data_IF_720162115864
#
_entry.id   IF_720162115864
#
_cell.length_a   1.000
_cell.length_b   1.000
_cell.length_c   1.000
_cell.angle_alpha   90.00
_cell.angle_beta   90.00
_cell.angle_gamma   90.00
#
_symmetry.space_group_name_H-M   'P 1'
#
loop_
_entity.id
_entity.type
_entity.pdbx_description
1 polymer ?
#
# COMPACT_ATOMS: atom_id res chain seq x y z
N UNK A 1 11.71 14.74 -7.03
CA UNK A 1 12.85 14.41 -7.44
C UNK A 1 13.84 13.81 -6.51
N UNK A 2 14.45 12.36 -7.25
CA UNK A 2 15.01 12.12 -6.21
C UNK A 2 16.68 12.14 -6.72
N UNK A 3 17.86 12.39 -5.98
CA UNK A 3 19.14 12.93 -6.43
C UNK A 3 19.35 13.73 -7.60
N UNK A 4 18.58 14.88 -7.63
CA UNK A 4 18.08 16.18 -8.55
C UNK A 4 17.67 15.30 -9.92
N UNK A 5 17.47 14.22 -9.86
CA UNK A 5 15.95 14.06 -11.01
C UNK A 5 14.67 13.33 -11.05
N UNK A 6 13.72 13.38 -12.33
CA UNK A 6 12.57 12.86 -11.67
C UNK A 6 12.45 11.70 -12.71
N UNK A 7 12.21 10.37 -12.43
CA UNK A 7 11.81 9.13 -13.55
C UNK A 7 11.32 9.95 -14.71
N UNK A 8 11.83 9.03 -15.26
CA UNK A 8 12.46 7.91 -16.21
C UNK A 8 14.09 8.53 -16.02
N UNK A 9 14.46 9.78 -15.87
CA UNK A 9 15.78 10.38 -16.00
C UNK A 9 16.75 9.87 -14.25
N UNK A 10 16.02 9.77 -13.60
CA UNK A 10 16.30 8.86 -12.36
C UNK A 10 17.37 7.46 -12.61
N UNK A 11 18.26 7.83 -12.29
CA UNK A 11 19.67 6.79 -12.14
C UNK A 11 18.97 5.19 -11.96
N UNK A 12 19.71 4.19 -12.32
CA UNK A 12 19.02 3.16 -12.60
C UNK A 12 19.75 2.28 -11.65
N UNK A 13 19.21 1.53 -10.15
CA UNK A 13 20.41 0.71 -9.33
C UNK A 13 20.57 -0.89 -9.62
N UNK A 14 21.52 -1.27 -10.02
CA UNK A 14 21.47 -2.56 -10.80
C UNK A 14 22.15 -3.42 -9.70
N UNK A 15 21.57 -4.98 -9.53
CA UNK A 15 22.11 -6.21 -8.26
C UNK A 15 21.89 -7.06 -9.20
N UNK A 16 22.69 -7.92 -8.21
CA UNK A 16 22.89 -9.55 -8.41
C UNK A 16 21.63 -10.29 -7.26
N UNK A 17 21.41 -11.37 -7.65
CA UNK A 17 20.90 -12.43 -6.55
C UNK A 17 21.68 -12.38 -5.49
N UNK A 18 21.18 -12.04 -3.74
CA UNK A 18 21.90 -12.71 -2.86
C UNK A 18 23.02 -10.98 -2.60
N UNK A 19 23.07 -10.25 -3.36
CA UNK A 19 23.91 -9.18 -2.86
C UNK A 19 23.16 -8.56 -1.89
N UNK A 20 24.42 -7.68 -0.70
CA UNK A 20 23.88 -6.88 0.34
C UNK A 20 24.03 -5.81 -0.04
N UNK A 21 22.85 -4.93 -0.26
CA UNK A 21 22.40 -3.46 -0.67
C UNK A 21 22.34 -2.88 1.01
N UNK A 22 22.96 -1.64 1.00
CA UNK A 22 22.60 -0.97 2.06
C UNK A 22 22.46 0.86 1.43
N UNK A 23 21.40 1.32 1.84
CA UNK A 23 20.68 2.76 1.31
C UNK A 23 21.03 3.24 2.58
N UNK A 24 21.11 4.68 2.77
CA UNK A 24 20.83 5.95 3.31
C UNK A 24 19.66 6.53 2.35
N UNK A 25 18.78 6.81 2.93
CA UNK A 25 17.34 7.41 2.27
C UNK A 25 17.83 8.60 3.20
N UNK A 26 16.87 10.12 2.37
CA UNK A 26 17.56 11.13 3.29
C UNK A 26 16.72 12.19 2.47
N UNK A 27 16.16 12.28 3.34
CA UNK A 27 14.91 13.93 2.70
C UNK A 27 14.67 14.84 3.35
N UNK A 28 16.29 15.78 2.17
CA UNK A 28 15.99 17.13 2.18
C UNK A 28 14.99 17.77 1.96
N UNK A 29 13.77 17.92 1.63
CA UNK A 29 12.68 18.42 1.37
C UNK A 29 11.75 18.60 2.36
N UNK A 30 10.34 19.75 2.34
CA UNK A 30 9.98 20.63 3.18
C UNK A 30 8.92 19.67 3.29
N UNK A 31 8.19 18.25 2.92
CA UNK A 31 7.34 17.61 2.66
C UNK A 31 7.60 15.95 3.17
N UNK A 32 7.19 15.12 4.10
CA UNK A 32 7.27 14.10 4.37
C UNK A 32 7.15 13.01 2.99
N UNK A 33 7.61 12.17 3.42
CA UNK A 33 7.89 10.47 2.02
C UNK A 33 7.43 9.56 2.16
N UNK A 34 6.64 8.65 2.03
CA UNK A 34 6.76 7.21 2.34
C UNK A 34 7.09 6.75 1.70
N UNK A 35 8.31 6.31 1.50
CA UNK A 35 9.05 5.43 0.94
C UNK A 35 9.06 4.27 0.39
N UNK A 36 8.29 3.52 -0.89
CA UNK A 36 8.31 2.12 -0.96
C UNK A 36 9.32 1.42 -1.83
N UNK A 37 9.34 0.47 -1.27
CA UNK A 37 10.07 -0.78 -2.50
C UNK A 37 9.53 -1.94 -2.57
N UNK A 38 9.17 -2.22 -4.03
CA UNK A 38 9.02 -3.53 -4.43
C UNK A 38 9.34 -4.39 -4.32
N UNK A 39 8.43 -5.82 -4.18
CA UNK A 39 9.17 -7.09 -4.22
C UNK A 39 9.81 -7.51 -3.13
N UNK A 40 10.31 -6.90 -2.55
CA UNK A 40 11.00 -6.88 -1.17
C UNK A 40 11.08 -6.43 -0.01
N UNK A 41 11.17 -6.86 1.28
CA UNK A 41 11.53 -5.76 2.41
C UNK A 41 13.04 -5.68 3.15
N UNK A 42 13.31 -4.69 3.22
CA UNK A 42 14.15 -3.86 4.15
C UNK A 42 13.84 -3.95 5.52
N UNK A 43 15.70 -4.03 6.41
CA UNK A 43 15.92 -3.84 7.39
C UNK A 43 15.94 -2.52 7.76
N UNK A 44 15.25 -1.54 8.76
CA UNK A 44 15.51 -0.57 9.17
C UNK A 44 16.42 -0.50 9.75
N UNK A 45 17.98 0.23 9.69
CA UNK A 45 19.09 -0.01 10.54
C UNK A 45 19.22 1.04 11.36
N UNK A 46 19.25 1.81 11.19
CA UNK A 46 18.70 2.94 11.90
C UNK A 46 17.83 4.56 11.37
N UNK A 47 17.51 4.99 12.24
CA UNK A 47 16.79 6.83 11.99
C UNK A 47 17.50 7.86 12.58
N UNK A 48 17.26 8.72 12.09
CA UNK A 48 18.32 10.18 12.46
C UNK A 48 17.78 11.30 11.62
N UNK A 49 18.15 12.16 12.38
CA UNK A 49 17.99 13.45 12.16
C UNK A 49 19.46 14.58 12.04
N UNK A 50 18.72 15.92 11.84
CA UNK A 50 20.02 17.11 12.41
C UNK A 50 20.59 17.00 13.59
N UNK A 51 19.71 16.43 14.69
CA UNK A 51 20.34 16.16 16.21
C UNK A 51 20.94 14.53 16.64
N UNK A 52 21.23 14.08 15.24
CA UNK A 52 22.27 12.78 15.22
C UNK A 52 21.43 11.55 14.80
N UNK A 53 21.61 10.07 14.61
CA UNK A 53 21.49 9.09 14.23
C UNK A 53 21.22 7.70 15.63
N UNK A 54 20.28 7.16 15.65
CA UNK A 54 19.99 6.62 16.52
C UNK A 54 20.27 4.97 15.45
N UNK A 55 21.13 4.37 15.72
CA UNK A 55 21.62 3.05 15.30
C UNK A 55 20.51 1.77 15.93
N UNK A 56 20.01 0.97 15.51
CA UNK A 56 19.44 -0.17 16.22
C UNK A 56 20.11 -1.29 16.17
N UNK A 57 19.82 -2.10 17.31
CA UNK A 57 20.22 -3.44 17.61
C UNK A 57 19.80 -4.64 16.52
N UNK A 58 19.87 -5.87 17.04
CA UNK A 58 19.71 -7.11 15.92
C UNK A 58 17.89 -6.69 16.71
N UNK A 59 17.92 -6.91 17.55
CA UNK A 59 16.65 -7.41 18.18
C UNK A 59 15.71 -6.00 17.79
N UNK A 60 16.13 -4.97 17.64
CA UNK A 60 15.06 -3.85 17.26
C UNK A 60 15.44 -3.63 15.80
N UNK A 61 15.98 -3.84 15.08
CA UNK A 61 15.69 -3.72 13.48
C UNK A 61 14.18 -3.96 13.00
N UNK A 62 13.51 -3.44 12.53
CA UNK A 62 12.11 -3.74 11.85
C UNK A 62 12.24 -4.12 10.65
N UNK A 63 11.50 -5.16 10.11
CA UNK A 63 11.20 -5.09 8.66
C UNK A 63 10.05 -4.56 8.05
N UNK A 64 10.20 -3.83 7.02
CA UNK A 64 8.75 -3.16 6.41
C UNK A 64 9.35 -2.93 4.78
N UNK A 65 7.92 -2.66 4.06
CA UNK A 65 8.42 -2.41 2.60
C UNK A 65 7.98 -0.99 2.78
N UNK A 66 7.47 -0.08 3.28
CA UNK A 66 7.47 1.23 3.33
C UNK A 66 8.13 2.01 4.71
N UNK A 67 8.75 3.57 4.41
CA UNK A 67 9.52 3.96 5.56
C UNK A 67 8.93 5.54 5.30
N UNK A 68 8.60 5.90 6.61
CA UNK A 68 8.03 7.44 5.98
C UNK A 68 9.30 8.27 6.52
N UNK A 69 9.72 9.44 5.60
CA UNK A 69 10.79 10.13 6.32
C UNK A 69 10.15 11.49 6.42
N UNK A 70 10.17 12.21 7.64
CA UNK A 70 10.05 13.79 7.64
C UNK A 70 11.31 14.68 7.27
N UNK A 71 10.60 15.62 6.92
CA UNK A 71 11.42 17.01 6.85
C UNK A 71 12.63 16.63 7.90
N UNK A 72 13.72 17.08 6.90
CA UNK A 72 15.18 16.78 7.59
C UNK A 72 15.91 14.87 7.83
N UNK A 73 14.78 14.30 7.80
CA UNK A 73 15.23 13.02 8.50
C UNK A 73 15.91 12.32 7.82
N UNK A 74 16.79 11.29 7.85
CA UNK A 74 17.31 10.08 7.28
C UNK A 74 17.36 8.72 7.97
N UNK A 75 16.57 7.42 7.08
CA UNK A 75 17.24 6.16 7.35
C UNK A 75 17.99 5.11 6.59
N UNK A 76 18.87 4.24 7.16
CA UNK A 76 19.26 3.49 7.10
C UNK A 76 18.69 1.95 6.55
N UNK A 77 18.76 1.58 5.51
CA UNK A 77 18.18 0.35 5.36
C UNK A 77 19.17 -1.01 4.60
N UNK A 78 19.02 -2.09 4.94
CA UNK A 78 19.51 -2.75 4.54
C UNK A 78 18.66 -4.13 3.97
N UNK A 79 18.69 -4.54 2.79
CA UNK A 79 18.03 -5.79 2.21
C UNK A 79 18.81 -6.45 1.14
N UNK A 80 18.53 -7.62 1.16
CA UNK A 80 18.84 -8.59 -0.03
C UNK A 80 17.70 -8.56 -1.24
N UNK A 81 18.60 -8.47 -2.24
CA UNK A 81 17.60 -8.88 -3.49
C UNK A 81 17.80 -10.49 -3.86
N UNK A 82 16.61 -11.07 -3.88
CA UNK A 82 16.40 -12.46 -4.00
C UNK A 82 16.03 -12.37 -5.43
N UNK A 83 14.81 -12.05 -5.82
CA UNK A 83 13.95 -12.49 -6.86
C UNK A 83 14.68 -11.04 -8.20
N UNK A 84 15.10 -11.93 -9.12
CA UNK A 84 15.28 -11.38 -10.30
C UNK A 84 14.32 -10.43 -11.23
N UNK A 85 14.78 -9.64 -11.74
CA UNK A 85 13.80 -8.31 -12.55
C UNK A 85 14.37 -7.29 -12.21
N UNK A 86 12.92 -6.06 -13.02
CA UNK A 86 12.40 -4.80 -12.59
C UNK A 86 11.77 -4.51 -11.42
N UNK A 87 12.39 -3.86 -10.56
CA UNK A 87 11.76 -3.41 -9.37
C UNK A 87 11.94 -2.23 -9.18
N UNK A 88 10.83 -1.05 -8.46
CA UNK A 88 10.71 0.40 -8.31
C UNK A 88 11.16 0.78 -6.37
N UNK A 89 11.63 1.72 -6.64
CA UNK A 89 11.76 2.39 -5.64
C UNK A 89 11.07 3.51 -5.39
N UNK A 90 10.10 4.16 -4.56
CA UNK A 90 9.35 5.35 -4.91
C UNK A 90 8.74 5.49 -3.82
N UNK A 91 8.13 7.24 -4.01
CA UNK A 91 7.27 7.41 -2.99
C UNK A 91 5.63 7.48 -2.81
N UNK A 92 5.08 6.79 -2.09
CA UNK A 92 3.82 6.44 -1.89
C UNK A 92 2.78 7.62 -1.73
N UNK A 93 3.01 8.90 -2.44
CA UNK A 93 2.12 9.47 -2.39
C UNK A 93 2.04 9.79 -4.07
N UNK A 94 1.17 9.68 -3.73
CA UNK A 94 0.63 9.57 -5.80
C UNK A 94 0.88 10.85 -6.46
N UNK A 95 0.45 11.75 -6.19
CA UNK A 95 1.29 13.46 -6.30
C UNK A 95 2.52 13.30 -6.64
N UNK A 96 3.70 12.47 -6.09
CA UNK A 96 5.19 12.24 -5.93
C UNK A 96 5.14 10.97 -6.98
N UNK A 97 4.44 10.15 -7.52
CA UNK A 97 4.35 9.12 -8.90
C UNK A 97 4.19 9.03 -9.90
N UNK A 98 3.01 10.31 -10.11
CA UNK A 98 2.24 10.42 -11.15
C UNK A 98 2.31 12.02 -12.00
N UNK A 99 2.67 11.80 -13.05
CA UNK A 99 2.89 13.04 -13.78
C UNK A 99 1.18 14.05 -13.89
N UNK A 100 0.27 13.23 -14.35
CA UNK A 100 -1.11 13.70 -14.22
C UNK A 100 -1.63 14.72 -13.41
N UNK A 101 -1.22 14.04 -11.84
CA UNK A 101 -1.46 15.00 -10.84
C UNK A 101 -0.35 16.70 -10.07
N UNK A 102 0.76 16.30 -10.58
CA UNK A 102 1.56 17.30 -10.52
C UNK A 102 0.92 18.59 -12.01
N UNK A 103 0.54 18.30 -12.42
CA UNK A 103 -0.06 19.35 -13.48
C UNK A 103 -0.75 20.20 -13.15
N UNK A 104 -1.98 19.72 -11.82
CA UNK A 104 -2.48 20.91 -11.31
C UNK A 104 -1.49 21.70 -10.35
N UNK A 105 -0.34 21.90 -10.08
CA UNK A 105 0.94 22.84 -9.77
C UNK A 105 1.39 23.34 -10.92
N UNK A 106 2.12 23.18 -12.21
CA UNK A 106 2.69 23.58 -13.34
C UNK A 106 2.04 23.24 -14.69
N UNK A 107 2.10 24.20 -15.83
CA UNK A 107 2.27 23.13 -17.17
C UNK A 107 3.11 22.47 -16.86
N UNK A 108 2.11 21.17 -17.65
CA UNK A 108 3.21 20.37 -17.73
C UNK A 108 4.49 20.66 -18.74
N UNK A 109 6.04 20.18 -18.40
CA UNK A 109 7.27 20.82 -19.22
C UNK A 109 7.30 20.03 -20.53
N UNK A 110 8.02 21.13 -21.37
CA UNK A 110 7.39 20.95 -22.84
C UNK A 110 8.23 19.08 -23.41
N UNK A 111 8.53 18.68 -22.67
CA UNK A 111 8.93 17.07 -23.03
C UNK A 111 7.67 16.11 -22.67
N UNK A 112 6.63 16.43 -22.51
CA UNK A 112 5.48 15.65 -22.20
C UNK A 112 5.43 15.10 -23.61
N UNK A 113 4.93 13.62 -22.90
CA UNK A 113 4.49 12.52 -23.55
C UNK A 113 2.90 12.47 -23.74
N UNK A 114 2.13 12.78 -24.64
CA UNK A 114 0.67 12.73 -25.39
C UNK A 114 -0.52 11.76 -24.24
N UNK A 115 -1.48 12.52 -24.39
CA UNK A 115 -2.31 11.50 -23.31
C UNK A 115 -2.53 10.25 -24.28
N UNK A 116 -2.33 9.17 -23.74
CA UNK A 116 -2.18 7.64 -24.34
C UNK A 116 -0.15 7.26 -24.32
N UNK A 117 0.18 7.81 -23.55
CA UNK A 117 1.67 7.39 -22.99
C UNK A 117 1.59 5.85 -22.29
N UNK A 118 2.48 4.74 -23.10
CA UNK A 118 2.41 3.46 -22.78
C UNK A 118 3.67 3.22 -22.44
N UNK A 119 4.07 2.85 -21.62
CA UNK A 119 5.24 2.04 -20.75
C UNK A 119 5.55 3.25 -19.80
N UNK A 120 6.88 3.32 -19.60
CA UNK A 120 7.65 3.73 -18.13
C UNK A 120 6.52 5.24 -18.05
N UNK A 121 6.51 5.95 -19.06
CA UNK A 121 6.02 7.09 -18.74
C UNK A 121 4.73 6.97 -17.69
N UNK A 122 4.03 6.09 -17.50
CA UNK A 122 2.82 6.39 -16.52
C UNK A 122 2.91 6.61 -15.47
N UNK A 123 4.43 6.70 -14.74
CA UNK A 123 5.14 6.64 -14.03
C UNK A 123 5.77 8.61 -14.17
N UNK A 124 5.94 9.09 -12.63
CA UNK A 124 6.54 10.24 -13.08
C UNK A 124 7.29 10.85 -11.74
N UNK A 125 8.36 11.65 -11.01
CA UNK A 125 8.88 12.46 -10.21
C UNK A 125 9.45 10.96 -9.32
N UNK A 126 9.60 11.04 -7.65
CA UNK A 126 10.15 10.08 -7.25
C UNK A 126 9.76 8.71 -7.07
N UNK A 127 10.57 8.23 -8.43
CA UNK A 127 10.66 6.89 -8.87
C UNK A 127 12.22 6.62 -8.99
N UNK A 128 12.65 5.06 -8.86
CA UNK A 128 13.85 4.81 -8.49
C UNK A 128 14.03 3.35 -9.41
N UNK A 129 14.66 3.14 -9.91
CA UNK A 129 14.46 1.37 -11.45
C UNK A 129 15.21 0.99 -10.32
N UNK A 130 15.19 -0.44 -10.31
CA UNK A 130 16.52 -1.24 -9.87
C UNK A 130 16.29 -2.51 -10.65
N UNK A 131 17.05 -3.15 -11.20
CA UNK A 131 17.66 -4.13 -11.64
C UNK A 131 17.93 -5.04 -11.03
N UNK A 132 17.42 -6.38 -10.70
CA UNK A 132 18.48 -7.51 -10.28
C UNK A 132 18.40 -8.63 -11.56
N UNK A 133 19.68 -8.51 -12.17
CA UNK A 133 20.02 -9.69 -13.01
C UNK A 133 19.40 -10.74 -13.09
N UNK A 134 18.75 -11.54 -14.06
CA UNK A 134 18.51 -13.09 -14.34
C UNK A 134 19.78 -13.91 -13.90
N UNK A 135 19.97 -14.81 -12.85
CA UNK A 135 20.95 -15.65 -13.28
C UNK A 135 21.12 -16.48 -14.92
N UNK A 136 22.53 -17.47 -14.63
CA UNK A 136 22.24 -18.27 -16.07
C UNK A 136 21.05 -19.29 -15.90
N UNK A 137 20.39 -19.23 -16.84
CA UNK A 137 19.30 -20.54 -16.66
C UNK A 137 18.05 -20.31 -15.99
N UNK A 138 18.00 -18.89 -15.35
CA UNK A 138 16.68 -18.07 -14.95
C UNK A 138 15.48 -18.70 -15.51
N UNK A 139 14.35 -19.04 -15.23
CA UNK A 139 13.09 -19.28 -15.68
C UNK A 139 12.20 -18.38 -14.62
N UNK A 140 11.71 -17.81 -15.21
CA UNK A 140 10.61 -17.32 -13.56
C UNK A 140 9.50 -17.71 -13.64
N UNK A 141 8.93 -19.17 -14.38
CA UNK A 141 7.64 -19.64 -14.48
C UNK A 141 7.77 -21.58 -13.51
N UNK A 142 6.86 -21.88 -12.76
CA UNK A 142 7.03 -23.28 -12.57
C UNK A 142 6.02 -24.14 -12.53
N UNK A 143 6.08 -25.05 -12.65
CA UNK A 143 4.98 -25.61 -12.88
C UNK A 143 4.01 -27.07 -11.40
N UNK A 144 3.90 -26.09 -10.76
CA UNK A 144 3.44 -26.37 -9.08
C UNK A 144 1.75 -25.98 -9.78
N UNK A 145 1.18 -26.92 -8.42
CA UNK A 145 0.05 -26.73 -9.03
C UNK A 145 -1.03 -25.54 -7.75
N UNK A 146 -1.43 -24.69 -7.92
CA UNK A 146 -2.20 -23.18 -8.16
C UNK A 146 -3.50 -23.38 -7.76
N UNK A 147 -3.60 -23.06 -6.50
CA UNK A 147 -5.24 -22.42 -6.26
C UNK A 147 -5.60 -21.28 -6.81
N UNK A 148 -6.58 -21.17 -7.63
CA UNK A 148 -6.97 -20.08 -8.55
C UNK A 148 -8.13 -19.26 -8.05
N UNK A 149 -7.72 -18.03 -8.18
CA UNK A 149 -8.63 -17.08 -7.89
C UNK A 149 -8.86 -16.33 -8.69
N UNK A 150 -10.42 -15.91 -9.37
CA UNK A 150 -10.65 -15.03 -10.08
C UNK A 150 -10.97 -13.47 -9.53
N UNK A 151 -10.26 -12.84 -10.48
CA UNK A 151 -10.26 -11.15 -9.55
C UNK A 151 -10.82 -10.38 -10.98
N UNK A 152 -12.08 -10.23 -10.98
CA UNK A 152 -12.52 -8.86 -11.85
C UNK A 152 -12.53 -7.52 -11.32
N UNK A 153 -12.11 -6.82 -12.82
CA UNK A 153 -12.13 -5.38 -12.34
C UNK A 153 -13.38 -4.38 -13.49
N UNK A 154 -14.02 -3.89 -12.24
CA UNK A 154 -15.83 -3.77 -12.83
C UNK A 154 -15.60 -1.93 -13.18
N UNK A 155 -16.46 -1.94 -13.39
CA UNK A 155 -16.74 -0.12 -13.67
C UNK A 155 -18.71 -0.01 -13.11
N UNK A 156 -18.98 1.07 -12.55
CA UNK A 156 -20.00 1.78 -12.52
C UNK A 156 -20.29 2.74 -12.44
N UNK A 157 -20.72 3.40 -13.13
CA UNK A 157 -21.08 4.94 -13.67
C UNK A 157 -21.81 5.61 -12.73
N UNK A 158 -21.77 7.01 -12.58
CA UNK A 158 -22.51 7.50 -11.28
C UNK A 158 -22.68 7.06 -10.05
N UNK A 159 -21.22 6.59 -9.62
CA UNK A 159 -21.52 6.08 -8.39
C UNK A 159 -20.94 7.19 -7.31
N UNK A 160 -20.41 8.24 -7.54
CA UNK A 160 -19.45 9.53 -7.14
C UNK A 160 -20.06 11.08 -7.72
N UNK A 161 -21.69 10.79 -8.07
CA UNK A 161 -21.79 11.90 -8.62
C UNK A 161 -22.25 11.77 -10.05
N UNK A 162 -21.16 12.24 -10.94
CA UNK A 162 -20.64 12.43 -12.17
C UNK A 162 -19.76 11.07 -12.50
N UNK A 163 -18.58 10.92 -11.83
CA UNK A 163 -17.49 10.05 -11.32
C UNK A 163 -17.97 8.43 -11.81
N UNK A 164 -17.07 7.60 -12.35
CA UNK A 164 -17.89 6.62 -12.17
C UNK A 164 -17.02 6.14 -11.35
N UNK A 165 -16.85 4.58 -10.27
CA UNK A 165 -16.53 4.13 -9.46
C UNK A 165 -15.68 2.66 -10.23
N UNK A 166 -15.40 1.99 -9.38
CA UNK A 166 -14.26 1.00 -10.23
C UNK A 166 -14.07 -0.08 -8.77
N UNK A 167 -14.05 -1.64 -8.78
CA UNK A 167 -14.27 -2.34 -7.70
C UNK A 167 -13.25 -3.49 -8.44
N UNK A 168 -12.76 -3.96 -7.47
CA UNK A 168 -11.93 -5.43 -7.08
C UNK A 168 -12.89 -6.03 -6.73
N UNK A 169 -13.43 -7.40 -7.67
CA UNK A 169 -14.38 -7.91 -7.46
C UNK A 169 -13.82 -9.65 -7.42
N UNK A 170 -13.54 -10.22 -5.97
CA UNK A 170 -13.63 -12.00 -6.19
C UNK A 170 -14.34 -12.86 -6.23
N UNK A 171 -14.73 -13.35 -7.27
CA UNK A 171 -15.74 -14.23 -7.72
C UNK A 171 -15.05 -15.63 -8.41
N UNK A 172 -15.78 -16.30 -7.33
CA UNK A 172 -15.35 -18.10 -7.55
C UNK A 172 -16.92 -18.52 -8.74
N UNK A 173 -16.32 -19.08 -9.92
CA UNK A 173 -16.93 -19.19 -11.09
C UNK A 173 -17.92 -18.54 -12.10
N UNK A 174 -19.23 -18.51 -12.68
CA UNK A 174 -19.28 -17.20 -13.42
C UNK A 174 -19.09 -15.68 -13.05
N UNK A 175 -18.70 -15.27 -14.06
CA UNK A 175 -17.95 -13.46 -14.08
C UNK A 175 -19.17 -13.01 -13.09
N UNK A 176 -19.22 -11.55 -12.61
CA UNK A 176 -19.90 -11.01 -11.65
C UNK A 176 -20.81 -9.84 -13.01
N UNK A 177 -21.57 -9.38 -12.36
CA UNK A 177 -22.37 -8.04 -12.96
C UNK A 177 -20.95 -7.47 -13.84
N UNK A 178 -21.26 -6.70 -14.79
CA UNK A 178 -20.42 -5.95 -15.39
C UNK A 178 -20.37 -4.32 -14.37
N UNK A 179 -21.36 -4.11 -14.05
CA UNK A 179 -21.09 -2.93 -13.39
C UNK A 179 -21.49 -3.44 -11.34
N UNK A 180 -21.27 -4.73 -11.02
CA UNK A 180 -20.91 -5.02 -9.63
C UNK A 180 -19.27 -4.22 -9.34
N UNK A 181 -19.84 -3.82 -8.44
CA UNK A 181 -18.51 -3.06 -7.65
C UNK A 181 -18.10 -3.01 -6.03
N UNK A 182 -17.61 -2.95 -5.23
CA UNK A 182 -17.56 -3.24 -3.98
C UNK A 182 -16.27 -2.17 -3.14
N UNK A 183 -16.34 -1.47 -2.40
CA UNK A 183 -15.48 -0.40 -1.87
C UNK A 183 -15.48 -1.05 -0.43
N UNK A 184 -13.85 -1.41 0.34
CA UNK A 184 -12.90 -1.61 -0.61
C UNK A 184 -13.10 -2.57 -1.78
N UNK A 185 -11.95 -2.94 -2.27
CA UNK A 185 -12.01 -4.25 -2.89
C UNK A 185 -12.03 -5.02 -2.27
N UNK A 186 -12.43 -6.59 -2.78
CA UNK A 186 -13.06 -7.94 -2.50
C UNK A 186 -11.64 -8.24 -1.33
N UNK A 187 -11.69 -8.74 -0.03
CA UNK A 187 -10.48 -9.18 0.22
C UNK A 187 -9.94 -10.58 -0.07
N UNK A 188 -8.32 -10.35 -0.61
CA UNK A 188 -7.87 -11.69 -1.02
C UNK A 188 -6.95 -12.27 0.40
N UNK A 189 -7.23 -13.65 0.25
CA UNK A 189 -6.91 -14.72 1.86
C UNK A 189 -6.10 -15.74 1.31
N UNK A 190 -5.10 -15.49 1.30
CA UNK A 190 -3.93 -16.78 1.06
C UNK A 190 -3.22 -17.24 2.35
N UNK A 191 -2.63 -18.61 1.89
CA UNK A 191 -1.30 -19.39 2.85
C UNK A 191 -0.52 -18.88 2.45
N UNK A 192 0.18 -19.09 3.71
CA UNK A 192 1.93 -18.86 3.62
C UNK A 192 2.52 -20.39 3.35
N UNK A 193 3.33 -20.00 2.01
CA UNK A 193 3.66 -21.24 1.11
C UNK A 193 2.93 -21.84 0.56
N UNK A 194 1.64 -21.73 0.05
CA UNK A 194 0.86 -22.30 -0.38
C UNK A 194 0.77 -21.51 -2.03
N UNK A 195 1.07 -22.41 -3.13
CA UNK A 195 0.88 -21.68 -4.46
C UNK A 195 -0.43 -20.85 -4.92
N UNK A 196 -0.39 -19.62 -5.41
CA UNK A 196 -1.53 -19.60 -5.60
C UNK A 196 -1.72 -18.62 -6.84
N UNK A 197 -2.43 -18.76 -7.86
CA UNK A 197 -2.73 -17.83 -8.87
C UNK A 197 -4.16 -16.85 -9.14
N UNK A 198 -3.84 -15.79 -9.61
CA UNK A 198 -5.07 -14.71 -9.28
C UNK A 198 -5.08 -14.26 -10.84
N UNK A 199 -6.06 -14.46 -11.06
CA UNK A 199 -6.62 -14.53 -13.23
C UNK A 199 -7.65 -13.17 -12.65
N UNK A 200 -6.90 -12.24 -13.22
CA UNK A 200 -7.03 -10.64 -13.25
C UNK A 200 -7.51 -10.96 -14.13
N UNK A 201 -9.10 -10.73 -14.40
CA UNK A 201 -10.30 -10.06 -15.56
C UNK A 201 -10.37 -8.29 -15.75
N UNK A 202 -9.78 -7.34 -16.61
CA UNK A 202 -10.21 -6.08 -16.85
C UNK A 202 -11.43 -6.21 -17.49
N UNK A 203 -12.45 -6.19 -16.95
CA UNK A 203 -14.00 -5.86 -17.64
C UNK A 203 -14.27 -4.17 -17.50
N UNK A 204 -13.15 -3.52 -16.40
CA UNK A 204 -13.83 -1.82 -16.77
C UNK A 204 -12.99 -1.67 -18.76
N UNK A 205 -13.37 0.06 -18.58
CA UNK A 205 -12.75 0.88 -19.34
C UNK A 205 -11.68 1.46 -19.56
N UNK A 206 -11.00 1.09 -19.16
CA UNK A 206 -9.34 1.77 -18.59
C UNK A 206 -8.64 0.57 -18.20
N UNK A 207 -7.03 0.72 -18.76
CA UNK A 207 -5.95 0.19 -19.16
C UNK A 207 -5.33 0.34 -17.43
N UNK A 208 -4.85 -0.64 -16.80
CA UNK A 208 -4.17 -0.45 -15.47
C UNK A 208 -3.22 -1.20 -14.82
N UNK A 209 -2.39 -1.28 -14.54
CA UNK A 209 -1.37 -1.85 -13.45
C UNK A 209 -2.10 -2.44 -12.22
N UNK A 210 -2.10 -3.84 -11.58
CA UNK A 210 -2.36 -4.15 -10.28
C UNK A 210 -1.14 -3.95 -9.08
N UNK A 211 -1.08 -3.45 -8.53
CA UNK A 211 0.44 -3.78 -7.51
C UNK A 211 0.30 -4.45 -6.47
N UNK A 212 0.89 -5.41 -5.69
CA UNK A 212 0.28 -6.15 -4.21
C UNK A 212 1.29 -5.73 -3.53
N UNK A 213 0.75 -4.47 -2.88
CA UNK A 213 1.53 -3.72 -2.10
C UNK A 213 2.38 -4.34 -0.71
N UNK A 214 3.42 -4.91 -0.63
CA UNK A 214 4.51 -5.64 0.38
C UNK A 214 4.22 -7.39 -0.01
N UNK A 215 3.92 -7.73 -0.59
CA UNK A 215 4.10 -9.02 -1.53
C UNK A 215 5.06 -9.20 -2.16
N UNK A 216 5.85 -10.31 -1.68
CA UNK A 216 7.10 -11.22 -2.38
C UNK A 216 6.57 -12.11 -3.62
N UNK A 217 6.74 -11.57 -4.85
CA UNK A 217 6.39 -11.96 -6.17
C UNK A 217 7.54 -12.50 -7.21
N UNK A 218 6.66 -12.67 -8.05
CA UNK A 218 7.95 -12.64 -9.29
C UNK A 218 7.93 -10.98 -10.33
N UNK A 219 8.82 -10.53 -10.36
CA UNK A 219 8.92 -9.30 -11.06
C UNK A 219 8.07 -8.78 -12.20
N UNK A 220 7.15 -10.14 -13.11
CA UNK A 220 6.65 -9.84 -14.34
C UNK A 220 5.22 -9.28 -13.72
N UNK A 221 4.88 -9.65 -12.56
CA UNK A 221 3.24 -9.90 -12.09
C UNK A 221 3.38 -8.59 -10.98
N UNK A 222 4.42 -7.30 -10.85
CA UNK A 222 4.83 -6.14 -9.58
C UNK A 222 3.58 -5.06 -10.07
N UNK A 223 2.89 -5.20 -11.43
CA UNK A 223 2.11 -4.19 -11.61
C UNK A 223 2.74 -3.04 -11.94
N UNK A 224 4.04 -2.52 -12.12
CA UNK A 224 4.55 -1.16 -13.10
C UNK A 224 4.30 -1.57 -14.42
N UNK A 225 3.76 -0.91 -15.54
CA UNK A 225 3.49 -1.23 -16.71
C UNK A 225 4.59 -0.56 -17.35
N UNK A 226 5.21 -1.55 -18.54
CA UNK A 226 6.79 -0.46 -19.05
C UNK A 226 8.01 -0.93 -18.05
N UNK A 227 7.72 -1.35 -17.03
CA UNK A 227 8.73 -1.76 -16.19
C UNK A 227 8.90 -3.18 -15.40
N UNK A 228 8.03 -3.83 -14.90
CA UNK A 228 7.70 -4.33 -14.37
C UNK A 228 8.24 -6.23 -15.14
N UNK A 229 9.29 -6.69 -15.04
CA UNK A 229 9.75 -7.85 -15.57
C UNK A 229 10.92 -7.82 -16.10
N UNK A 230 11.39 -8.67 -16.98
CA UNK A 230 13.16 -9.02 -16.64
C UNK A 230 13.22 -8.08 -18.39
N UNK A 231 14.59 -8.10 -18.41
CA UNK A 231 15.44 -6.89 -20.17
C UNK A 231 14.85 -7.73 -21.12
N UNK A 232 14.24 -8.73 -21.41
CA UNK A 232 13.78 -9.39 -22.82
C UNK A 232 12.06 -9.33 -22.89
N UNK A 233 11.35 -9.36 -21.37
CA UNK A 233 9.96 -9.21 -21.51
C UNK A 233 9.74 -8.12 -20.12
N UNK A 234 9.20 -7.33 -20.77
CA UNK A 234 8.55 -6.34 -19.71
C UNK A 234 7.02 -6.66 -20.12
N UNK A 235 6.35 -6.37 -18.96
CA UNK A 235 5.04 -6.13 -18.83
C UNK A 235 3.87 -5.03 -18.73
N UNK A 236 3.28 -5.00 -20.46
CA UNK A 236 2.38 -3.99 -20.37
C UNK A 236 1.01 -3.98 -19.43
N UNK A 237 0.49 -2.85 -19.43
CA UNK A 237 -0.79 -2.20 -18.61
C UNK A 237 -1.76 -3.26 -19.49
N UNK A 238 -2.83 -4.19 -18.35
CA UNK A 238 -3.70 -4.96 -18.52
C UNK A 238 -4.74 -3.67 -18.69
N UNK A 239 -5.04 -4.21 -20.85
CA UNK A 239 -6.19 -3.62 -21.16
C UNK A 239 -7.32 -3.80 -21.16
N UNK A 240 -8.57 -2.68 -21.49
CA UNK A 240 -9.86 -3.03 -20.88
C UNK A 240 -10.20 -4.46 -21.94
N UNK A 241 -10.78 -5.45 -20.94
CA UNK A 241 -11.32 -7.13 -21.77
C UNK A 241 -10.46 -7.67 -21.80
N UNK A 242 -9.03 -7.59 -21.54
CA UNK A 242 -7.66 -8.58 -21.79
C UNK A 242 -7.85 -8.86 -19.96
N UNK A 243 -6.95 -9.80 -19.99
CA UNK A 243 -7.21 -10.88 -18.50
C UNK A 243 -5.43 -11.37 -18.24
N UNK A 244 -4.96 -11.40 -17.44
CA UNK A 244 -3.68 -11.98 -16.70
C UNK A 244 -3.58 -12.52 -15.72
N UNK A 245 -2.99 -13.37 -15.77
CA UNK A 245 -2.46 -14.17 -14.01
C UNK A 245 -1.56 -13.77 -13.78
N UNK A 246 -1.38 -13.41 -11.99
CA UNK A 246 -0.74 -13.57 -11.32
C UNK A 246 -0.31 -14.43 -10.63
N UNK A 247 1.05 -14.96 -10.32
CA UNK A 247 1.51 -16.33 -9.66
C UNK A 247 2.31 -16.06 -8.45
N UNK A 248 2.09 -16.60 -6.96
CA UNK A 248 2.60 -15.98 -6.48
C UNK A 248 2.28 -17.40 -5.25
N UNK A 249 3.90 -17.79 -4.28
CA UNK A 249 3.70 -18.48 -3.43
C UNK A 249 4.39 -17.77 -1.66
N UNK A 250 2.84 -16.60 -1.36
CA UNK A 250 3.84 -16.06 -0.65
C UNK A 250 4.66 -16.41 0.15
N UNK A 251 6.07 -16.15 1.30
CA UNK A 251 6.78 -16.76 2.14
C UNK A 251 5.94 -16.54 3.44
N UNK A 252 5.08 -14.82 3.41
CA UNK A 252 5.03 -14.35 4.66
C UNK A 252 3.96 -13.81 4.88
N UNK A 253 3.31 -14.53 6.42
CA UNK A 253 1.85 -14.56 6.92
C UNK A 253 1.61 -13.00 7.43
N UNK A 254 0.65 -12.19 7.09
CA UNK A 254 0.88 -10.79 6.99
C UNK A 254 -0.21 -9.88 6.60
N UNK A 255 -0.07 -8.45 6.96
CA UNK A 255 -1.00 -7.57 6.66
C UNK A 255 -1.09 -7.16 5.88
N UNK A 256 -1.38 -6.99 4.32
CA UNK A 256 -0.73 -6.71 2.61
C UNK A 256 -2.16 -5.85 2.40
N UNK A 257 -1.83 -5.24 1.09
CA UNK A 257 -3.01 -4.54 0.17
C UNK A 257 -2.75 -4.67 -0.88
N UNK A 258 -3.72 -4.69 -1.95
CA UNK A 258 -3.77 -4.55 -3.13
C UNK A 258 -4.17 -3.29 -3.92
N UNK A 259 -3.45 -3.05 -5.10
CA UNK A 259 -3.92 -1.28 -5.67
C UNK A 259 -4.03 -0.86 -7.44
N UNK A 260 -4.77 -0.18 -7.85
CA UNK A 260 -4.23 -0.08 -8.95
C UNK A 260 -3.11 0.92 -9.17
N UNK A 261 -2.08 0.71 -9.91
CA UNK A 261 -0.64 0.94 -9.55
C UNK A 261 0.15 2.08 -10.87
N UNK A 262 -0.91 2.09 -12.01
CA UNK A 262 -0.98 3.53 -12.53
C UNK A 262 -2.30 3.65 -12.93
N UNK A 263 -2.39 5.23 -13.16
CA UNK A 263 -3.47 5.94 -12.72
C UNK A 263 -3.56 6.91 -13.95
N UNK A 264 -4.39 6.51 -15.30
CA UNK A 264 -4.83 7.90 -15.71
C UNK A 264 -6.22 8.06 -14.74
N UNK A 265 -6.65 9.10 -14.63
CA UNK A 265 -7.73 9.70 -13.77
C UNK A 265 -8.05 9.04 -12.30
N UNK A 266 -8.59 9.51 -11.23
CA UNK A 266 -8.50 9.51 -10.01
C UNK A 266 -8.87 7.28 -9.48
N UNK A 267 -8.17 6.59 -10.04
CA UNK A 267 -8.88 5.06 -9.46
C UNK A 267 -8.59 4.63 -8.74
N UNK A 268 -7.58 5.18 -8.19
CA UNK A 268 -7.22 5.10 -6.44
C UNK A 268 -8.50 4.93 -5.62
N UNK A 269 -9.16 6.60 -6.00
CA UNK A 269 -9.64 7.49 -5.14
C UNK A 269 -11.58 7.10 -5.63
N UNK A 270 -11.11 6.34 -7.06
CA UNK A 270 -12.35 5.63 -7.74
C UNK A 270 -12.86 4.34 -6.92
N UNK A 271 -11.86 3.50 -6.19
CA UNK A 271 -11.97 2.30 -5.61
C UNK A 271 -11.21 1.14 -5.48
N UNK A 272 -10.11 1.16 -6.49
CA UNK A 272 -9.69 0.13 -6.88
C UNK A 272 -8.14 -0.05 -5.70
N UNK A 273 -8.74 -0.40 -4.93
CA UNK A 273 -7.92 -0.60 -3.75
C UNK A 273 -8.73 -2.00 -2.93
N UNK A 274 -7.86 -2.59 -2.17
CA UNK A 274 -8.78 -3.73 -1.35
C UNK A 274 -7.93 -4.51 0.14
N UNK A 275 -8.39 -4.97 0.84
CA UNK A 275 -7.43 -5.94 1.56
C UNK A 275 -6.47 -7.26 1.13
N UNK A 276 -5.10 -7.63 1.57
CA UNK A 276 -4.72 -8.76 1.50
C UNK A 276 -4.02 -9.44 2.33
N UNK A 277 -4.50 -10.54 2.83
CA UNK A 277 -4.04 -10.74 3.71
C UNK A 277 -3.65 -12.35 3.39
N UNK A 278 -2.76 -12.66 4.30
CA UNK A 278 -1.81 -13.75 4.30
C UNK A 278 -1.32 -14.78 5.75
N UNK A 279 -2.21 -15.91 5.68
CA UNK A 279 -2.61 -16.31 6.97
C UNK A 279 -1.47 -17.49 6.89
N UNK A 280 -1.00 -17.84 8.69
CA UNK A 280 -0.39 -19.05 8.56
C UNK A 280 -1.06 -20.66 8.43
N UNK A 281 -0.01 -21.11 8.08
CA UNK A 281 -0.67 -22.61 7.50
C UNK A 281 -1.91 -23.20 9.09
N UNK A 282 -2.89 -23.89 8.17
CA UNK A 282 -3.50 -24.16 9.20
C UNK A 282 -5.00 -22.92 9.87
N UNK A 283 -4.43 -21.31 9.58
CA UNK A 283 -5.36 -20.54 10.39
C UNK A 283 -6.50 -20.41 9.59
N UNK A 284 -7.39 -19.56 9.95
CA UNK A 284 -8.41 -19.11 8.96
C UNK A 284 -9.30 -17.97 9.45
N UNK A 285 -9.21 -16.89 8.22
CA UNK A 285 -9.88 -15.79 8.32
C UNK A 285 -11.48 -15.72 9.33
N UNK A 286 -10.98 -15.11 10.34
CA UNK A 286 -12.35 -15.00 10.74
C UNK A 286 -12.21 -13.24 10.75
N UNK A 287 -13.59 -12.65 10.04
CA UNK A 287 -13.45 -11.00 10.20
C UNK A 287 -14.41 -10.38 11.37
N UNK A 288 -14.77 -11.61 12.24
CA UNK A 288 -14.92 -11.37 13.54
C UNK A 288 -14.30 -10.75 14.53
N UNK A 289 -12.99 -11.42 14.31
CA UNK A 289 -12.09 -11.39 15.48
C UNK A 289 -10.35 -10.55 14.61
N UNK A 290 -10.58 -10.65 13.67
CA UNK A 290 -9.76 -9.91 12.54
C UNK A 290 -10.36 -8.81 12.10
N UNK A 291 -10.30 -7.97 12.55
CA UNK A 291 -10.82 -6.42 12.15
C UNK A 291 -10.01 -5.72 11.43
N UNK A 292 -10.75 -5.26 10.36
CA UNK A 292 -9.60 -4.85 9.06
C UNK A 292 -10.15 -3.59 9.06
N UNK A 293 -9.33 -2.81 9.01
CA UNK A 293 -9.65 -0.85 9.04
C UNK A 293 -8.39 -0.26 7.84
N UNK A 294 -8.99 -0.22 6.70
CA UNK A 294 -8.71 0.30 5.53
C UNK A 294 -9.20 1.76 4.99
N UNK A 295 -8.39 2.14 5.38
CA UNK A 295 -7.97 3.81 5.38
C UNK A 295 -7.90 4.19 3.80
N UNK A 296 -8.61 5.25 3.33
CA UNK A 296 -8.03 5.74 1.75
C UNK A 296 -8.93 6.82 1.65
N UNK A 297 -9.10 6.68 0.44
CA UNK A 297 -10.37 8.33 -0.57
C UNK A 297 -11.77 7.47 -1.13
N UNK A 298 -12.62 7.84 -1.78
CA UNK A 298 -13.41 7.80 -2.14
C UNK A 298 -14.03 8.71 -2.92
N UNK A 299 -14.08 9.03 -4.04
CA UNK A 299 -14.66 9.92 -5.19
C UNK A 299 -14.10 10.54 -6.32
N UNK A 300 -13.80 11.94 -5.92
CA UNK A 300 -12.77 12.42 -6.88
C UNK A 300 -11.44 12.87 -6.58
N UNK A 301 -11.33 12.02 -5.23
CA UNK A 301 -10.08 12.55 -4.53
C UNK A 301 -10.07 14.02 -3.93
N UNK A 302 -8.90 13.49 -2.61
CA UNK A 302 -8.40 15.00 -1.69
C UNK A 302 -10.15 15.49 -1.06
N UNK A 303 -11.13 14.95 -1.04
CA UNK A 303 -12.50 15.54 -0.27
C UNK A 303 -12.51 14.72 1.13
N UNK A 304 -12.08 15.48 1.92
CA UNK A 304 -12.29 14.87 3.61
C UNK A 304 -13.82 15.00 3.64
N UNK A 305 -14.57 13.64 4.61
CA UNK A 305 -13.68 13.01 5.44
C UNK A 305 -13.06 11.67 4.54
N UNK A 306 -12.01 11.28 5.75
CA UNK A 306 -11.53 9.63 5.21
C UNK A 306 -12.69 9.08 5.15
N UNK A 307 -12.34 7.95 4.47
CA UNK A 307 -13.18 6.68 3.91
C UNK A 307 -12.09 5.66 4.59
N UNK A 308 -13.02 5.01 5.55
CA UNK A 308 -12.97 3.97 6.31
C UNK A 308 -13.89 2.83 5.48
N UNK A 309 -12.98 1.78 5.46
CA UNK A 309 -13.60 0.70 4.71
C UNK A 309 -14.56 0.62 3.58
N UNK A 310 -14.42 1.95 2.75
CA UNK A 310 -14.89 2.35 1.47
C UNK A 310 -16.33 3.19 2.33
N UNK A 311 -16.36 3.39 2.94
CA UNK A 311 -17.68 4.57 3.63
C UNK A 311 -16.94 6.00 4.05
N UNK A 312 -17.15 7.04 3.94
CA UNK A 312 -17.28 8.36 4.42
C UNK A 312 -18.48 8.43 5.95
N UNK A 313 -18.90 7.18 5.80
CA UNK A 313 -19.95 7.11 7.06
C UNK A 313 -20.16 5.76 7.25
N UNK A 314 -18.85 5.33 8.43
CA UNK A 314 -19.07 3.43 8.67
C UNK A 314 -19.77 3.04 9.41
N UNK A 315 -20.53 1.84 9.64
CA UNK A 315 -21.28 1.49 10.75
C UNK A 315 -20.43 1.50 12.06
N UNK A 316 -21.07 1.70 12.71
CA UNK A 316 -20.36 0.99 14.25
C UNK A 316 -19.87 -0.33 14.47
N UNK A 317 -18.52 -0.28 14.95
CA UNK A 317 -18.02 -1.45 15.22
C UNK A 317 -18.34 -2.59 16.62
N UNK A 318 -18.91 -3.49 16.42
CA UNK A 318 -19.77 -4.36 17.65
C UNK A 318 -18.57 -5.20 18.11
N UNK A 319 -18.04 -5.64 19.23
CA UNK A 319 -17.26 -6.37 20.01
C UNK A 319 -17.74 -6.98 21.26
N UNK A 320 -17.22 -7.95 21.48
CA UNK A 320 -17.35 -9.23 22.70
C UNK A 320 -16.64 -8.28 23.69
N UNK A 321 -16.81 -8.47 25.31
CA UNK A 321 -15.66 -7.55 26.74
C UNK A 321 -15.04 -9.39 26.74
N UNK A 322 -14.01 -8.79 26.53
CA UNK A 322 -13.02 -10.79 27.05
C UNK A 322 -12.50 -11.45 25.97
N UNK A 323 -12.97 -10.77 24.69
CA UNK A 323 -12.15 -11.62 23.25
C UNK A 323 -11.01 -10.77 23.12
N UNK A 324 -10.37 -11.34 22.41
CA UNK A 324 -8.74 -11.01 21.68
C UNK A 324 -9.17 -10.87 20.21
N UNK A 325 -9.05 -9.48 19.73
CA UNK A 325 -9.37 -9.28 18.24
C UNK A 325 -8.06 -8.71 18.17
N UNK A 326 -7.54 -8.63 16.76
CA UNK A 326 -6.59 -8.46 15.50
C UNK A 326 -6.99 -7.65 14.70
N UNK A 327 -6.96 -5.85 15.58
CA UNK A 327 -7.28 -4.59 15.00
C UNK A 327 -6.25 -4.51 13.76
N UNK A 328 -6.19 -5.13 11.93
CA UNK A 328 -5.39 -4.71 10.92
C UNK A 328 -5.81 -2.97 10.03
N UNK A 329 -4.65 -2.40 10.64
CA UNK A 329 -4.86 -0.78 10.21
C UNK A 329 -3.94 -1.10 8.55
N UNK A 330 -4.67 -0.37 7.41
CA UNK A 330 -3.98 -0.23 5.97
C UNK A 330 -3.92 1.19 5.75
N UNK A 331 -3.22 1.72 4.72
CA UNK A 331 -3.73 2.76 4.27
C UNK A 331 -3.12 3.01 2.86
N UNK A 332 -4.03 3.36 2.40
CA UNK A 332 -3.97 3.77 0.82
C UNK A 332 -4.19 4.58 -0.01
N UNK A 333 -4.63 5.85 0.82
CA UNK A 333 -5.16 7.31 -0.02
C UNK A 333 -3.69 7.79 -0.82
N UNK A 334 -4.63 8.41 -1.77
CA UNK A 334 -3.47 9.00 -2.78
C UNK A 334 -2.69 10.43 -2.05
N UNK A 335 -2.51 11.07 -1.38
CA UNK A 335 -1.85 12.35 -0.55
C UNK A 335 -1.89 13.03 0.50
N UNK A 336 -2.59 11.47 1.56
CA UNK A 336 -2.85 12.28 3.02
C UNK A 336 -1.83 11.43 3.89
N UNK A 337 -1.80 11.65 5.17
CA UNK A 337 -1.78 10.86 6.77
C UNK A 337 -3.03 10.54 7.50
N UNK A 338 -2.46 9.92 7.86
CA UNK A 338 -3.69 9.42 8.71
C UNK A 338 -3.18 9.17 10.64
N UNK A 339 -3.82 9.95 11.44
CA UNK A 339 -3.75 9.68 12.99
C UNK A 339 -4.72 8.88 13.11
N UNK A 340 -4.96 7.72 13.89
CA UNK A 340 -5.84 7.22 14.17
C UNK A 340 -5.54 6.68 16.16
N UNK A 341 -7.14 6.81 16.30
CA UNK A 341 -7.16 6.80 18.01
C UNK A 341 -8.11 6.04 18.51
N UNK A 342 -8.06 4.94 19.35
CA UNK A 342 -8.68 4.69 20.05
C UNK A 342 -9.22 4.84 21.83
N UNK A 343 -10.17 5.67 21.56
CA UNK A 343 -10.78 6.74 22.48
C UNK A 343 -11.73 5.72 23.66
N UNK A 344 -11.82 5.96 25.32
CA UNK A 344 -12.37 5.81 26.05
C UNK A 344 -12.57 6.98 26.81
N UNK A 345 -13.99 7.46 26.63
CA UNK A 345 -13.66 8.93 27.51
C UNK A 345 -13.46 10.00 27.32
N UNK A 346 -12.46 9.46 25.89
CA UNK A 346 -11.13 11.15 25.54
C UNK A 346 -10.12 10.31 25.50
N UNK A 347 -10.01 9.61 26.22
CA UNK A 347 -8.22 8.86 26.74
C UNK A 347 -8.21 8.08 25.55
N UNK A 348 -7.04 7.73 25.03
CA UNK A 348 -6.37 6.33 24.39
C UNK A 348 -6.61 5.14 25.15
N UNK A 349 -7.21 4.31 24.54
CA UNK A 349 -6.89 3.14 25.54
C UNK A 349 -5.70 2.46 25.57
N UNK A 350 -5.36 1.16 25.81
CA UNK A 350 -3.77 0.38 25.42
C UNK A 350 -4.23 -0.70 23.99
N UNK A 351 -3.35 -1.02 23.64
CA UNK A 351 -3.08 -2.19 22.62
C UNK A 351 -1.84 -2.59 22.78
N UNK A 352 -1.75 -3.80 22.04
CA UNK A 352 -0.46 -4.50 22.03
C UNK A 352 0.05 -4.12 20.55
N UNK A 353 0.95 -4.29 19.97
CA UNK A 353 1.64 -3.48 18.53
C UNK A 353 1.84 -4.57 18.22
N UNK A 354 2.14 -5.49 17.49
CA UNK A 354 2.23 -7.11 16.53
C UNK A 354 3.20 -6.81 15.30
N UNK A 355 2.51 -6.25 14.30
CA UNK A 355 3.20 -5.98 13.20
C UNK A 355 3.38 -4.87 12.21
N UNK A 356 4.47 -4.69 11.32
CA UNK A 356 4.51 -3.37 10.95
C UNK A 356 4.43 -3.89 9.20
N UNK A 357 4.00 -3.69 8.48
CA UNK A 357 4.07 -3.88 6.86
C UNK A 357 4.15 -5.28 6.50
N UNK A 358 3.22 -6.18 7.37
CA UNK A 358 2.98 -7.51 7.23
C UNK A 358 4.39 -8.52 7.98
N UNK A 359 5.19 -7.69 8.35
CA UNK A 359 6.00 -8.55 9.09
C UNK A 359 5.92 -8.29 10.35
N UNK A 360 6.22 -9.61 11.55
CA UNK A 360 6.31 -9.56 12.67
C UNK A 360 7.01 -8.36 13.37
N UNK A 361 6.86 -7.73 14.37
CA UNK A 361 7.57 -6.41 14.99
C UNK A 361 8.84 -7.33 16.13
N UNK A 362 10.04 -7.02 15.86
CA UNK A 362 10.87 -7.46 17.05
C UNK A 362 10.63 -7.91 18.37
N UNK A 363 11.32 -8.49 19.15
CA UNK A 363 10.62 -9.03 20.24
C UNK A 363 10.84 -7.30 21.26
N UNK A 364 11.84 -6.57 20.71
CA UNK A 364 12.33 -5.50 22.13
C UNK A 364 10.63 -4.55 21.67
N UNK A 365 10.15 -4.54 20.40
CA UNK A 365 8.78 -3.58 19.56
C UNK A 365 7.85 -3.89 20.28
N UNK A 366 7.30 -5.41 20.49
CA UNK A 366 6.39 -5.93 20.69
C UNK A 366 6.01 -5.93 22.35
N UNK A 367 5.18 -3.74 22.32
CA UNK A 367 4.38 -3.74 23.69
C UNK A 367 3.23 -3.32 23.73
N UNK A 368 2.84 -3.11 24.53
CA UNK A 368 1.75 -2.07 25.19
C UNK A 368 1.90 -0.48 24.95
N UNK A 369 1.15 0.19 24.09
CA UNK A 369 1.47 1.24 23.87
C UNK A 369 0.26 1.79 23.86
N UNK A 370 -0.22 3.44 23.69
CA UNK A 370 -1.29 3.78 24.28
C UNK A 370 -1.57 3.66 22.34
N UNK A 371 -3.38 3.54 22.37
CA UNK A 371 -3.96 3.36 20.94
C UNK A 371 -3.64 4.75 20.17
N UNK A 372 -2.79 4.53 20.00
CA UNK A 372 -2.35 5.76 18.93
C UNK A 372 -1.15 5.83 17.65
N UNK A 373 -1.89 5.80 16.57
CA UNK A 373 -1.07 5.49 15.42
C UNK A 373 -1.19 6.35 14.60
N UNK A 374 0.21 6.65 14.40
CA UNK A 374 0.21 7.44 12.93
C UNK A 374 0.35 6.28 11.86
N UNK A 375 0.02 6.67 10.61
CA UNK A 375 0.03 6.03 9.73
C UNK A 375 0.64 6.91 8.22
N UNK A 376 0.69 6.23 7.43
CA UNK A 376 0.90 7.32 6.17
C UNK A 376 0.83 6.00 4.82
N UNK A 377 0.85 7.10 3.83
CA UNK A 377 0.54 5.99 2.81
C UNK A 377 1.78 4.77 2.40
N UNK A 378 0.57 3.72 2.48
CA UNK A 378 1.41 2.72 1.54
C UNK A 378 2.11 1.74 3.25
N UNK A 379 1.25 2.34 4.58
CA UNK A 379 1.93 1.18 5.32
C UNK A 379 0.78 0.87 5.80
N UNK A 380 1.49 -0.53 6.47
CA UNK A 380 0.07 -1.33 7.69
C UNK A 380 0.67 -1.22 8.91
N UNK A 381 -0.16 -1.84 9.59
CA UNK A 381 -0.16 -2.02 11.05
C UNK A 381 -1.16 -3.02 11.61
N UNK A 382 -0.22 -4.25 12.31
CA UNK A 382 -1.37 -4.73 13.59
C UNK A 382 -1.18 -4.43 15.01
N UNK A 383 -2.62 -4.36 15.51
CA UNK A 383 -2.20 -4.47 16.74
C UNK A 383 -3.49 -5.76 17.36
N UNK A 384 -2.84 -5.92 18.77
CA UNK A 384 -3.93 -7.02 19.40
C UNK A 384 -4.84 -6.01 20.54
N UNK A 385 -5.91 -6.28 20.80
CA UNK A 385 -6.88 -5.66 21.78
C UNK A 385 -7.55 -6.14 22.25
N UNK A 386 -8.07 -6.57 23.62
CA UNK A 386 -8.94 -7.32 24.43
C UNK A 386 -9.58 -6.28 25.03
N UNK A 387 -11.10 -6.11 24.41
CA UNK A 387 -11.43 -4.91 25.44
C UNK A 387 -12.46 -5.31 26.50
N UNK A 388 -12.69 -4.12 27.36
CA UNK A 388 -13.76 -4.19 28.66
C UNK A 388 -15.40 -4.11 27.62
N UNK A 389 -16.20 -4.25 28.94
CA UNK A 389 -17.48 -3.80 28.48
C UNK A 389 -17.68 -2.49 28.25
N UNK A 390 -18.07 -1.52 27.16
CA UNK A 390 -18.01 0.14 27.31
C UNK A 390 -18.65 0.44 25.74
N UNK A 391 -18.17 1.83 25.38
CA UNK A 391 -18.65 2.29 24.21
C UNK A 391 -17.46 3.18 24.32
N UNK A 392 -17.00 2.59 23.01
CA UNK A 392 -15.57 3.73 22.72
C UNK A 392 -15.55 4.30 21.46
N UNK A 393 -14.82 4.93 20.91
CA UNK A 393 -14.71 5.55 19.77
C UNK A 393 -13.40 4.99 19.07
N UNK A 394 -13.51 5.20 18.13
CA UNK A 394 -12.13 5.13 17.08
C UNK A 394 -12.35 6.32 16.15
N UNK A 395 -11.33 7.08 16.77
CA UNK A 395 -11.12 8.39 15.91
C UNK A 395 -10.02 8.21 14.70
N UNK A 396 -10.50 8.52 13.13
CA UNK A 396 -9.58 8.59 12.22
C UNK A 396 -9.18 9.73 11.77
N UNK A 397 -8.36 10.71 11.95
CA UNK A 397 -8.28 11.97 11.47
C UNK A 397 -7.34 11.99 10.24
N UNK A 398 -7.30 12.91 8.84
CA UNK A 398 -6.48 13.13 7.93
C UNK A 398 -6.24 14.58 7.98
N UNK A 399 -4.86 14.02 8.02
CA UNK A 399 -4.03 15.25 7.99
C UNK A 399 -3.24 15.38 6.66
N UNK A 400 -2.68 16.85 6.32
CA UNK A 400 -2.10 16.79 5.14
C UNK A 400 -0.96 17.60 5.46
N UNK A 401 0.27 17.12 4.81
CA UNK A 401 1.66 17.95 4.36
C UNK A 401 1.55 18.53 5.71
N UNK A 402 2.12 17.92 6.67
CA UNK A 402 3.49 18.06 7.56
C UNK A 402 4.92 18.27 7.50
N UNK A 403 4.85 19.41 6.72
CA UNK A 403 6.33 19.97 6.55
C UNK A 403 6.37 20.61 7.09
N UNK A 404 7.58 21.49 7.44
CA UNK A 404 8.08 22.79 8.43
C UNK A 404 8.42 23.71 7.50
N UNK A 405 8.56 23.50 6.19
CA UNK A 405 9.00 24.68 5.29
C UNK A 405 7.23 25.09 4.85
N UNK A 406 6.84 26.42 5.12
CA UNK A 406 5.74 26.60 4.39
C UNK A 406 5.74 27.27 3.29
N UNK A 407 5.14 26.33 2.52
CA UNK A 407 5.08 26.65 1.13
C UNK A 407 3.32 27.00 1.24
N UNK A 408 2.46 28.19 0.47
CA UNK A 408 1.18 28.91 0.78
C UNK A 408 0.26 28.68 0.05
N UNK A 409 0.24 27.24 -0.08
CA UNK A 409 -0.82 26.83 -0.34
C UNK A 409 -1.69 26.16 0.86
N UNK A 410 -2.56 27.02 1.29
CA UNK A 410 -3.45 25.91 2.77
C UNK A 410 -3.61 24.80 2.62
N UNK A 411 -3.16 24.51 3.41
CA UNK A 411 -3.39 22.42 3.30
C UNK A 411 -4.90 22.60 4.02
N UNK A 412 -5.79 21.39 3.57
CA UNK A 412 -6.90 21.62 3.83
C UNK A 412 -7.44 21.45 5.22
N UNK A 413 -7.94 21.69 6.20
CA UNK A 413 -8.18 21.63 7.62
C UNK A 413 -8.31 19.80 8.08
N UNK A 414 -7.64 19.88 8.94
CA UNK A 414 -7.86 18.58 9.21
C UNK A 414 -9.60 18.27 9.77
N UNK A 415 -9.60 16.72 9.12
CA UNK A 415 -10.79 16.46 8.94
C UNK A 415 -10.86 14.59 10.00
N UNK A 416 -11.87 14.93 10.19
CA UNK A 416 -12.31 13.66 11.63
C UNK A 416 -13.08 12.67 11.46
N UNK A 417 -12.96 11.27 11.10
CA UNK A 417 -14.04 11.05 11.10
C UNK A 417 -14.05 10.21 12.42
N UNK A 418 -15.19 9.97 13.08
CA UNK A 418 -15.50 9.06 14.46
C UNK A 418 -16.47 8.09 13.91
N UNK A 419 -15.97 6.78 14.90
CA UNK A 419 -16.51 5.20 14.49
C UNK A 419 -17.04 5.00 15.77
N UNK A 420 -18.13 4.48 16.38
CA UNK A 420 -18.83 3.95 17.63
C UNK A 420 -17.67 2.73 17.30
N UNK A 421 -17.14 2.43 18.61
CA UNK A 421 -17.09 1.03 18.82
C UNK A 421 -17.52 0.77 20.05
N UNK A 422 -18.68 -0.65 19.71
CA UNK A 422 -19.86 -1.47 21.06
C UNK A 422 -18.92 -2.18 21.94
N UNK A 423 -18.81 -2.35 22.77
CA UNK A 423 -18.35 -3.61 23.27
C UNK A 423 -19.02 -3.82 23.99
N UNK A 424 -19.71 -5.49 24.31
CA UNK A 424 -20.62 -5.41 24.85
C UNK A 424 -20.48 -7.38 25.54
N UNK A 425 -20.92 -7.24 26.88
CA UNK A 425 -20.86 -8.86 27.22
C UNK A 425 -20.48 -10.09 26.26
#
# INVERSE_FOLDING_TARGET
MINGRSWPATERLYYEPGDTVRWRVVNMTGRIHPMHLHGFYFSVDARGDQGGEVVYGDGERQLAVTETLAPGQAARVSWIPTEPGNWIFHCHLMRHMSWLQTADVHEPPADHPPAGAAGEDLMGGLVMGIRVNPPPGFEADDDAPRRRLDLHITRRPGVFGDAAGYGFVLQDGPPPAADSVRFPGSPIVLTRGEPAEIAIHNRADVALGVHWHGLELESWADGVPGWSGYPDAIRSAVEAGDSFVVRMTPPRAGTFMYHAHSEPGHQLAQGLYGPFLVLEPGAAWDPETDRVFLLGSLGHGQDPPPAVNGRHDPPPVDLRAGHSYRLRFMHISPDDDKDVRLLDEGEPVTWRAVAKDGADLPPALVREVPAELRIDVGETYDFLWTPEPGDYTLRVVTTFDRGTFAFPREAPPPATQDISVRVRP
#
